data_IF_769166779501
#
_entry.id   IF_769166779501
#
_cell.length_a   1.000
_cell.length_b   1.000
_cell.length_c   1.000
_cell.angle_alpha   90.00
_cell.angle_beta   90.00
_cell.angle_gamma   90.00
#
_symmetry.space_group_name_H-M   'P 1'
#
loop_
_entity.id
_entity.type
_entity.pdbx_description
1 polymer ?
2 polymer ?
3 polymer ?
4 non-polymer ?
5 non-polymer ?
6 water ?
#
loop_
_entity_poly.entity_id
_entity_poly.type
_entity_poly.pdbx_seq_one_letter_code
_entity_poly.pdbx_strand_id
2 'polydeoxyribonucleotide' '(DA)(DG)(DA)(DT)(DT)(DG)(DT)(DT)(DT)(DA)(DC)(DT)(DG)(DA)(DG)(DA)' ?
3 'polydeoxyribonucleotide' '(DT)(DC)(DT)(DC)(DA)(DG)(DT)(DA)(DA)(DA)(DC)(DA)(DA)(DT)(DC)(DT)' ?
#
# COMPACT_ATOMS: atom_id res chain seq x y z
N UNK A 7 4.13 -20.90 7.37
CA UNK A 7 3.77 -19.56 7.85
C UNK A 7 4.75 -19.05 8.91
N UNK A 8 4.94 -17.72 8.93
CA UNK A 8 5.81 -17.03 9.90
C UNK A 8 5.65 -15.52 9.71
N UNK A 9 5.95 -14.75 10.76
CA UNK A 9 5.90 -13.29 10.67
C UNK A 9 7.29 -12.74 10.39
N UNK A 10 7.39 -11.81 9.43
CA UNK A 10 8.66 -11.22 9.03
C UNK A 10 8.81 -9.84 9.67
N UNK A 11 10.05 -9.38 9.89
CA UNK A 11 10.27 -8.08 10.55
C UNK A 11 10.03 -6.91 9.59
N UNK A 12 8.78 -6.73 9.18
CA UNK A 12 8.41 -5.63 8.29
C UNK A 12 8.30 -4.33 9.08
N UNK A 13 8.26 -3.19 8.39
CA UNK A 13 8.06 -1.91 9.08
C UNK A 13 6.82 -1.93 9.95
N UNK A 14 6.80 -1.17 11.05
CA UNK A 14 5.63 -1.17 11.93
C UNK A 14 4.44 -0.39 11.36
N UNK A 15 4.04 -0.71 10.13
CA UNK A 15 2.85 -0.11 9.53
C UNK A 15 2.10 -1.16 8.72
N UNK A 16 0.78 -1.00 8.68
CA UNK A 16 -0.05 -1.90 7.90
C UNK A 16 0.29 -1.81 6.42
N UNK A 17 0.11 -2.91 5.69
CA UNK A 17 0.28 -2.84 4.24
C UNK A 17 -0.69 -1.83 3.67
N UNK A 18 -1.89 -1.76 4.25
CA UNK A 18 -2.86 -0.73 3.85
C UNK A 18 -2.27 0.66 3.95
N UNK A 19 -1.69 0.99 5.11
CA UNK A 19 -1.18 2.35 5.30
C UNK A 19 -0.05 2.66 4.32
N UNK A 20 0.85 1.69 4.09
CA UNK A 20 1.98 1.94 3.20
C UNK A 20 1.52 2.07 1.75
N UNK A 21 0.56 1.23 1.34
CA UNK A 21 -0.02 1.36 0.01
C UNK A 21 -0.71 2.71 -0.15
N UNK A 22 -1.62 3.04 0.77
CA UNK A 22 -2.28 4.34 0.72
C UNK A 22 -1.29 5.48 0.62
N UNK A 23 -0.17 5.39 1.35
CA UNK A 23 0.76 6.50 1.38
C UNK A 23 1.46 6.69 0.04
N UNK A 24 1.88 5.59 -0.61
CA UNK A 24 2.56 5.73 -1.89
C UNK A 24 1.59 6.25 -2.95
N UNK A 25 0.36 5.77 -2.95
CA UNK A 25 -0.63 6.27 -3.92
C UNK A 25 -0.86 7.76 -3.71
N UNK A 26 -1.00 8.19 -2.45
CA UNK A 26 -1.34 9.57 -2.18
C UNK A 26 -0.19 10.52 -2.47
N UNK A 27 1.05 10.03 -2.43
CA UNK A 27 2.21 10.83 -2.73
C UNK A 27 2.56 10.85 -4.22
N UNK A 28 1.84 10.08 -5.04
CA UNK A 28 2.09 10.03 -6.47
C UNK A 28 1.55 11.28 -7.16
N UNK A 29 2.10 11.63 -8.34
CA UNK A 29 1.68 12.85 -9.04
C UNK A 29 0.18 12.97 -9.24
N UNK A 30 -0.41 11.97 -9.90
CA UNK A 30 -1.84 11.95 -10.16
C UNK A 30 -2.61 11.19 -9.09
N UNK A 31 -1.98 10.89 -7.96
CA UNK A 31 -2.64 10.15 -6.88
C UNK A 31 -3.21 8.83 -7.39
N UNK A 32 -2.45 8.16 -8.25
CA UNK A 32 -2.82 6.85 -8.77
C UNK A 32 -1.56 6.13 -9.21
N UNK A 33 -1.54 4.81 -9.04
CA UNK A 33 -0.37 4.01 -9.38
C UNK A 33 -0.81 2.63 -9.86
N UNK A 34 -0.04 2.07 -10.79
CA UNK A 34 -0.17 0.67 -11.11
C UNK A 34 0.36 -0.18 -9.96
N UNK A 35 0.10 -1.49 -10.02
CA UNK A 35 0.67 -2.39 -9.02
C UNK A 35 2.19 -2.34 -9.02
N UNK A 36 2.81 -2.35 -10.22
CA UNK A 36 4.26 -2.31 -10.30
C UNK A 36 4.85 -1.07 -9.63
N UNK A 37 4.19 0.07 -9.78
CA UNK A 37 4.67 1.29 -9.17
C UNK A 37 4.51 1.24 -7.66
N UNK A 38 3.37 0.74 -7.18
CA UNK A 38 3.13 0.54 -5.75
C UNK A 38 4.26 -0.31 -5.16
N UNK A 39 4.47 -1.49 -5.74
CA UNK A 39 5.51 -2.38 -5.22
C UNK A 39 6.88 -1.72 -5.24
N UNK A 40 7.17 -0.94 -6.30
CA UNK A 40 8.47 -0.27 -6.38
C UNK A 40 8.59 0.83 -5.34
N UNK A 41 7.55 1.64 -5.17
CA UNK A 41 7.64 2.76 -4.25
C UNK A 41 7.72 2.30 -2.80
N UNK A 42 7.01 1.23 -2.46
CA UNK A 42 7.02 0.72 -1.10
C UNK A 42 8.41 0.23 -0.69
N UNK A 43 9.09 -0.49 -1.58
CA UNK A 43 10.44 -0.97 -1.25
C UNK A 43 11.44 0.18 -1.22
N UNK A 44 11.16 1.28 -1.92
CA UNK A 44 12.01 2.45 -1.82
C UNK A 44 11.87 3.11 -0.46
N UNK A 45 10.63 3.33 -0.02
CA UNK A 45 10.37 3.96 1.28
C UNK A 45 10.74 3.06 2.45
N UNK A 46 10.75 1.75 2.26
CA UNK A 46 11.06 0.81 3.34
C UNK A 46 12.04 -0.23 2.80
N UNK A 47 13.35 -0.03 2.99
CA UNK A 47 14.35 -0.90 2.34
C UNK A 47 14.26 -2.36 2.73
N UNK A 48 13.56 -2.71 3.81
CA UNK A 48 13.37 -4.13 4.13
C UNK A 48 12.80 -4.87 2.94
N UNK A 49 11.88 -4.23 2.21
CA UNK A 49 11.22 -4.86 1.09
C UNK A 49 12.12 -4.98 -0.13
N UNK A 50 13.24 -4.25 -0.16
CA UNK A 50 14.23 -4.41 -1.22
C UNK A 50 15.01 -5.71 -1.08
N UNK A 51 14.87 -6.42 0.03
CA UNK A 51 15.67 -7.58 0.33
C UNK A 51 15.18 -8.86 -0.31
N UNK A 52 15.54 -9.99 0.33
CA UNK A 52 15.32 -11.29 -0.28
C UNK A 52 13.86 -11.73 -0.23
N UNK A 53 13.17 -11.53 0.90
CA UNK A 53 11.77 -11.93 1.01
C UNK A 53 10.91 -11.20 -0.01
N UNK A 54 10.12 -11.97 -0.78
CA UNK A 54 9.29 -11.39 -1.83
C UNK A 54 7.79 -11.62 -1.65
N UNK A 55 7.37 -12.36 -0.63
CA UNK A 55 5.95 -12.63 -0.44
C UNK A 55 5.12 -11.41 -0.12
N UNK A 56 5.74 -10.36 0.41
CA UNK A 56 5.01 -9.11 0.66
C UNK A 56 4.34 -8.58 -0.61
N UNK A 57 4.94 -8.82 -1.78
CA UNK A 57 4.31 -8.43 -3.04
C UNK A 57 2.97 -9.11 -3.22
N UNK A 58 2.86 -10.35 -2.76
CA UNK A 58 1.58 -11.06 -2.73
C UNK A 58 0.62 -10.43 -1.73
N UNK A 59 1.10 -10.20 -0.50
CA UNK A 59 0.29 -9.52 0.50
C UNK A 59 -0.24 -8.18 -0.01
N UNK A 60 0.65 -7.36 -0.59
CA UNK A 60 0.26 -6.05 -1.11
C UNK A 60 -0.87 -6.18 -2.13
N UNK A 61 -0.62 -6.94 -3.19
CA UNK A 61 -1.67 -7.21 -4.17
C UNK A 61 -2.96 -7.65 -3.49
N UNK A 62 -2.84 -8.49 -2.46
CA UNK A 62 -4.02 -8.98 -1.75
C UNK A 62 -4.75 -7.84 -1.04
N UNK A 63 -4.01 -6.91 -0.45
CA UNK A 63 -4.65 -5.77 0.20
C UNK A 63 -5.46 -4.95 -0.79
N UNK A 64 -4.90 -4.69 -1.98
CA UNK A 64 -5.58 -3.86 -2.96
C UNK A 64 -6.97 -4.38 -3.28
N UNK A 65 -7.17 -5.69 -3.23
CA UNK A 65 -8.45 -6.28 -3.55
C UNK A 65 -9.36 -6.47 -2.33
N UNK A 66 -8.82 -6.39 -1.11
CA UNK A 66 -9.59 -6.72 0.09
C UNK A 66 -10.17 -5.52 0.81
N UNK A 67 -9.76 -4.30 0.48
CA UNK A 67 -10.21 -3.10 1.18
C UNK A 67 -10.92 -2.17 0.20
N UNK A 68 -12.15 -1.74 0.56
CA UNK A 68 -12.92 -0.89 -0.33
C UNK A 68 -12.22 0.44 -0.59
N UNK A 69 -11.37 0.89 0.33
CA UNK A 69 -10.67 2.14 0.12
C UNK A 69 -9.76 2.10 -1.10
N UNK A 70 -9.42 0.92 -1.60
CA UNK A 70 -8.58 0.76 -2.79
C UNK A 70 -9.48 0.57 -4.01
N UNK A 71 -9.51 1.60 -4.86
CA UNK A 71 -10.37 1.67 -6.03
C UNK A 71 -9.52 1.46 -7.27
N UNK A 72 -9.80 0.38 -8.03
CA UNK A 72 -9.16 0.16 -9.32
C UNK A 72 -9.86 0.99 -10.39
N UNK A 73 -9.11 1.87 -11.06
CA UNK A 73 -9.61 2.56 -12.25
C UNK A 73 -8.89 1.97 -13.45
N UNK A 74 -9.66 1.68 -14.50
CA UNK A 74 -9.15 0.87 -15.59
C UNK A 74 -8.17 1.65 -16.45
N UNK A 75 -7.06 1.00 -16.80
CA UNK A 75 -6.11 1.58 -17.75
C UNK A 75 -6.75 1.78 -19.12
N UNK A 76 -7.85 1.08 -19.40
CA UNK A 76 -8.60 1.24 -20.63
C UNK A 76 -10.07 1.06 -20.28
N UNK A 77 -10.95 2.03 -20.62
CA UNK A 77 -12.39 1.87 -20.33
C UNK A 77 -12.97 0.62 -20.97
N UNK A 78 -12.93 0.55 -22.30
CA UNK A 78 -13.03 -0.75 -22.94
C UNK A 78 -11.88 -1.64 -22.50
N UNK A 79 -12.09 -2.94 -22.63
CA UNK A 79 -11.22 -3.96 -22.01
C UNK A 79 -11.30 -3.87 -20.49
N UNK A 80 -12.49 -3.98 -19.88
CA UNK A 80 -12.56 -3.95 -18.41
C UNK A 80 -11.93 -5.18 -17.76
N UNK A 81 -11.53 -6.17 -18.54
CA UNK A 81 -10.86 -7.36 -18.02
C UNK A 81 -9.35 -7.29 -18.20
N UNK A 82 -8.83 -6.19 -18.75
CA UNK A 82 -7.40 -6.05 -18.94
C UNK A 82 -6.66 -6.04 -17.62
N UNK A 83 -5.34 -5.97 -17.74
CA UNK A 83 -4.45 -5.97 -16.60
C UNK A 83 -3.66 -4.66 -16.59
N UNK A 84 -2.83 -4.50 -15.55
CA UNK A 84 -2.01 -3.30 -15.43
C UNK A 84 -2.76 -2.02 -15.18
N UNK A 85 -3.77 -2.04 -14.31
CA UNK A 85 -4.64 -0.89 -14.09
C UNK A 85 -4.09 0.01 -13.00
N UNK A 86 -4.64 1.23 -12.93
CA UNK A 86 -4.25 2.21 -11.93
C UNK A 86 -5.06 2.03 -10.65
N UNK A 87 -4.38 2.08 -9.52
CA UNK A 87 -5.03 1.95 -8.21
C UNK A 87 -5.07 3.30 -7.52
N UNK A 88 -6.23 3.61 -6.94
CA UNK A 88 -6.46 4.84 -6.21
C UNK A 88 -6.94 4.49 -4.80
N UNK A 89 -6.83 5.44 -3.88
CA UNK A 89 -7.29 5.25 -2.51
C UNK A 89 -8.38 6.28 -2.21
N UNK A 90 -9.53 5.81 -1.73
CA UNK A 90 -10.57 6.67 -1.20
C UNK A 90 -10.33 6.82 0.29
N UNK A 91 -9.77 7.96 0.67
CA UNK A 91 -9.16 8.13 1.99
C UNK A 91 -10.22 8.12 3.10
N UNK A 92 -11.41 8.67 2.84
CA UNK A 92 -12.45 8.67 3.85
C UNK A 92 -12.92 7.26 4.20
N UNK A 93 -12.66 6.28 3.34
CA UNK A 93 -13.01 4.89 3.58
C UNK A 93 -11.92 4.13 4.32
N UNK A 94 -10.88 4.81 4.78
CA UNK A 94 -9.77 4.15 5.47
C UNK A 94 -10.07 4.05 6.95
N UNK A 95 -10.03 2.85 7.54
CA UNK A 95 -10.18 2.74 9.00
C UNK A 95 -8.99 3.38 9.69
N UNK A 96 -9.23 4.50 10.38
CA UNK A 96 -8.15 5.39 10.81
C UNK A 96 -7.13 4.75 11.75
N UNK A 97 -7.46 3.61 12.38
CA UNK A 97 -6.46 2.99 13.26
C UNK A 97 -5.38 2.28 12.47
N UNK A 98 -5.69 1.89 11.22
CA UNK A 98 -4.70 1.22 10.39
C UNK A 98 -3.63 2.15 9.86
N UNK A 99 -3.77 3.46 10.05
CA UNK A 99 -2.74 4.42 9.68
C UNK A 99 -1.76 4.68 10.81
N UNK A 100 -2.00 4.11 11.99
CA UNK A 100 -1.19 4.34 13.18
C UNK A 100 -0.14 3.24 13.31
N UNK A 101 1.05 3.65 13.77
CA UNK A 101 2.15 2.72 13.97
C UNK A 101 1.71 1.55 14.84
N UNK A 102 2.23 0.36 14.52
CA UNK A 102 1.74 -0.88 15.10
C UNK A 102 2.52 -1.25 16.36
N UNK A 103 1.80 -1.74 17.36
CA UNK A 103 2.38 -2.33 18.55
C UNK A 103 2.81 -3.77 18.21
N UNK A 104 4.02 -3.91 17.66
CA UNK A 104 4.56 -5.24 17.37
C UNK A 104 6.03 -5.30 17.81
N UNK A 105 6.67 -6.44 17.53
CA UNK A 105 8.05 -6.66 17.92
C UNK A 105 8.99 -5.61 17.33
N UNK A 106 8.90 -5.39 16.01
CA UNK A 106 9.77 -4.43 15.34
C UNK A 106 9.67 -3.06 16.00
N UNK A 107 8.42 -2.62 16.27
CA UNK A 107 8.20 -1.28 16.83
C UNK A 107 8.77 -1.15 18.24
N UNK A 108 8.91 -2.27 18.95
CA UNK A 108 9.57 -2.26 20.27
C UNK A 108 11.09 -2.25 20.11
N UNK A 114 10.06 9.11 9.29
CA UNK A 114 8.62 8.88 9.39
C UNK A 114 8.11 9.07 10.82
N UNK A 115 6.84 8.77 11.07
CA UNK A 115 6.17 9.22 12.31
C UNK A 115 5.29 8.11 12.90
N UNK A 116 4.60 8.45 13.99
CA UNK A 116 3.73 7.52 14.72
C UNK A 116 2.39 7.31 14.01
N UNK A 117 1.93 8.30 13.24
CA UNK A 117 0.66 8.22 12.53
C UNK A 117 0.84 8.66 11.09
N UNK A 118 0.43 7.81 10.15
CA UNK A 118 0.58 8.09 8.72
C UNK A 118 -0.47 9.05 8.16
N UNK A 119 -1.39 9.58 8.98
CA UNK A 119 -2.44 10.45 8.47
C UNK A 119 -1.93 11.71 7.75
N UNK A 120 -0.88 12.39 8.23
CA UNK A 120 -0.41 13.58 7.50
C UNK A 120 0.02 13.32 6.06
N UNK A 121 0.54 12.14 5.74
CA UNK A 121 0.99 11.82 4.39
C UNK A 121 -0.16 11.48 3.44
N UNK A 122 -1.38 11.35 3.95
CA UNK A 122 -2.46 10.71 3.22
C UNK A 122 -3.64 11.65 2.98
N UNK A 123 -3.94 12.51 3.95
CA UNK A 123 -5.12 13.38 3.87
C UNK A 123 -4.78 14.80 3.41
#
# INVERSE_FOLDING_TARGET
GGKKKNYQRYPKPPYSYLAMIAMVIQNSPEKKLTLSEILKEISTLFPFFKGNYKGWRDSVRHNLSSYDCFVKVLKDPGKPQGKGNFWTVEVNRIPLELLKRQNTAVSRQDETIFAQDLAPYIFQG
#
